data_IF_004356173603
#
_entry.id   IF_004356173603
#
_cell.length_a   1.000
_cell.length_b   1.000
_cell.length_c   1.000
_cell.angle_alpha   90.00
_cell.angle_beta   90.00
_cell.angle_gamma   90.00
#
_symmetry.space_group_name_H-M   'P 1'
#
loop_
_entity.id
_entity.type
_entity.pdbx_description
1 polymer ?
#
# COMPACT_ATOMS: atom_id res chain seq x y z
N UNK A 1 -6.88 -12.92 -8.38
CA UNK A 1 -6.40 -11.00 -8.92
C UNK A 1 -5.53 -11.42 -9.99
N UNK A 2 -5.13 -10.65 -10.72
CA UNK A 2 -4.11 -10.27 -11.65
C UNK A 2 -3.21 -9.08 -10.88
N UNK A 3 -2.44 -9.86 -10.49
CA UNK A 3 -0.84 -9.66 -9.71
C UNK A 3 0.12 -8.99 -10.83
N UNK A 4 -0.47 -9.77 -12.21
CA UNK A 4 0.86 -8.76 -13.25
C UNK A 4 0.59 -7.23 -14.04
N UNK A 5 -0.70 -7.28 -13.75
CA UNK A 5 -1.15 -5.84 -14.07
C UNK A 5 -1.23 -4.64 -12.31
N UNK A 6 -1.27 -5.75 -11.25
CA UNK A 6 -0.72 -4.51 -10.57
C UNK A 6 0.73 -3.82 -9.99
N UNK A 7 1.18 -4.91 -10.76
CA UNK A 7 2.78 -4.18 -10.35
C UNK A 7 3.27 -3.19 -11.74
N UNK A 8 2.30 -2.97 -12.70
CA UNK A 8 2.44 -2.00 -13.54
C UNK A 8 2.03 -0.71 -12.80
N UNK A 9 1.17 -0.66 -11.27
CA UNK A 9 1.05 0.46 -10.41
C UNK A 9 2.30 1.34 -9.93
N UNK A 10 3.64 0.50 -9.89
CA UNK A 10 4.35 0.05 -9.14
C UNK A 10 5.83 0.90 -10.28
N UNK A 11 6.59 1.50 -9.39
CA UNK A 11 8.03 1.56 -9.85
C UNK A 11 8.46 0.64 -9.88
N UNK A 12 10.18 0.24 -11.01
CA UNK A 12 10.77 -0.90 -10.82
C UNK A 12 11.56 -0.67 -9.41
N UNK A 13 11.75 0.33 -8.98
CA UNK A 13 12.77 0.39 -7.95
C UNK A 13 11.54 0.76 -6.14
N UNK A 14 10.35 0.16 -6.48
CA UNK A 14 9.51 0.36 -5.41
C UNK A 14 9.34 -0.44 -4.35
N UNK A 15 9.36 -0.15 -2.96
CA UNK A 15 9.35 -0.96 -1.70
C UNK A 15 8.02 -1.14 -1.24
N UNK A 16 7.41 -2.28 -0.92
CA UNK A 16 6.73 -2.73 0.11
C UNK A 16 6.84 -2.77 1.35
N UNK A 17 6.31 -2.16 2.58
CA UNK A 17 6.34 -2.45 3.53
C UNK A 17 5.38 -3.86 3.81
N UNK A 18 5.49 -5.06 3.94
CA UNK A 18 4.68 -6.51 3.87
C UNK A 18 4.43 -6.05 4.77
N UNK A 19 4.79 -6.06 6.29
CA UNK A 19 4.78 -6.12 8.21
C UNK A 19 6.02 -5.25 8.37
N UNK A 20 5.55 -4.56 9.64
CA UNK A 20 7.40 -4.17 10.14
C UNK A 20 7.89 -4.73 10.60
N UNK A 21 9.33 -4.37 10.52
CA UNK A 21 10.64 -5.35 10.34
C UNK A 21 11.16 -6.13 8.83
N UNK A 22 9.93 -5.84 7.78
CA UNK A 22 9.95 -6.82 6.95
C UNK A 22 9.68 -6.08 5.53
N UNK A 23 10.40 -6.07 4.33
CA UNK A 23 10.29 -5.43 3.64
C UNK A 23 10.46 -5.80 2.24
N UNK A 24 9.76 -5.59 0.71
CA UNK A 24 9.97 -5.89 -0.23
C UNK A 24 10.11 -5.28 -1.09
N UNK A 25 11.76 -5.09 -1.75
CA UNK A 25 12.50 -4.17 -2.77
C UNK A 25 12.34 -4.11 -4.21
N UNK A 26 11.90 -5.27 -4.88
CA UNK A 26 11.59 -5.14 -6.03
C UNK A 26 10.67 -5.82 -6.79
N UNK A 27 10.09 -5.44 -7.79
CA UNK A 27 8.63 -6.15 -8.38
C UNK A 27 8.64 -7.62 -8.21
N UNK A 28 9.58 -8.60 -8.66
CA UNK A 28 9.18 -9.93 -8.18
C UNK A 28 9.11 -10.12 -6.41
N UNK A 29 9.72 -9.75 -5.49
CA UNK A 29 9.29 -10.05 -4.21
C UNK A 29 8.18 -9.38 -3.91
N UNK A 30 7.41 -8.29 -4.35
CA UNK A 30 6.47 -7.49 -4.18
C UNK A 30 5.49 -8.65 -4.29
N UNK A 31 5.60 -9.13 -5.48
CA UNK A 31 4.59 -9.62 -6.21
C UNK A 31 4.01 -11.17 -5.44
N UNK A 32 4.94 -11.97 -5.14
CA UNK A 32 5.32 -12.68 -4.00
C UNK A 32 4.45 -12.54 -2.82
N UNK A 33 5.04 -11.21 -2.38
CA UNK A 33 4.34 -10.39 -1.01
C UNK A 33 2.88 -10.46 -1.54
N UNK A 34 2.59 -10.18 -2.75
CA UNK A 34 0.84 -9.74 -2.86
C UNK A 34 0.16 -11.14 -2.67
N UNK A 35 0.72 -11.97 -3.28
CA UNK A 35 -0.03 -13.13 -3.54
C UNK A 35 -0.59 -14.37 -2.02
N UNK A 36 1.16 -13.77 -1.26
CA UNK A 36 1.41 -14.19 0.18
C UNK A 36 -0.14 -13.54 1.13
N UNK A 37 -0.29 -12.03 0.80
CA UNK A 37 -0.89 -11.32 1.72
C UNK A 37 -2.28 -11.69 0.79
N UNK A 38 -2.81 -11.59 0.16
CA UNK A 38 -4.25 -12.18 -0.37
C UNK A 38 -4.66 -13.54 -0.08
N UNK A 39 -3.81 -14.50 -0.60
CA UNK A 39 -3.64 -16.00 0.56
C UNK A 39 -4.01 -15.86 1.85
N UNK A 40 -3.41 -15.08 2.49
CA UNK A 40 -3.90 -15.02 4.27
C UNK A 40 -4.83 -13.91 4.81
N UNK A 41 -5.38 -13.34 3.82
CA UNK A 41 -6.45 -12.41 3.85
C UNK A 41 -7.89 -13.42 3.22
N UNK A 42 -7.78 -14.19 2.36
CA UNK A 42 -9.05 -15.00 1.55
C UNK A 42 -10.57 -14.24 2.48
N UNK A 43 -11.19 -13.53 1.93
CA UNK A 43 -12.25 -12.97 2.29
C UNK A 43 -12.43 -12.53 3.57
N UNK A 44 -11.77 -12.54 4.60
CA UNK A 44 -12.29 -12.31 6.35
C UNK A 44 -12.36 -10.65 6.31
N UNK A 45 -11.57 -9.87 4.91
CA UNK A 45 -11.43 -8.38 5.99
C UNK A 45 -11.85 -7.59 4.40
N UNK A 46 -12.71 -7.02 4.68
CA UNK A 46 -13.32 -5.59 3.83
C UNK A 46 -12.59 -4.30 3.86
N UNK A 47 -11.69 -3.97 2.93
CA UNK A 47 -10.90 -2.96 2.99
C UNK A 47 -12.12 -2.14 2.11
N UNK A 48 -11.69 -0.52 2.99
CA UNK A 48 -12.64 0.32 2.20
C UNK A 48 -11.76 1.89 2.57
N UNK A 49 -11.36 2.17 1.61
CA UNK A 49 -11.00 3.91 1.72
C UNK A 49 -11.55 5.03 2.45
N UNK A 50 -10.86 5.76 3.30
CA UNK A 50 -11.56 6.77 4.04
C UNK A 50 -10.94 7.53 3.51
N UNK A 51 -10.07 9.10 4.68
CA UNK A 51 -10.09 10.54 4.30
C UNK A 51 -8.51 9.94 3.52
N UNK A 52 -7.91 10.95 2.47
CA UNK A 52 -7.03 10.95 1.51
C UNK A 52 -6.74 12.22 1.35
N UNK A 53 -5.59 12.38 2.23
CA UNK A 53 -4.38 13.80 1.70
C UNK A 53 -3.34 13.59 0.76
N UNK A 54 -3.11 14.18 -0.02
CA UNK A 54 -1.94 14.22 -1.02
C UNK A 54 -1.56 15.87 -0.79
N UNK A 55 0.02 15.49 -0.80
CA UNK A 55 1.13 16.43 -0.61
C UNK A 55 1.62 16.59 -1.92
N UNK A 56 1.97 17.36 -3.22
CA UNK A 56 2.64 16.92 -4.37
C UNK A 56 3.78 18.45 -4.29
N UNK A 57 4.91 17.61 -4.46
CA UNK A 57 6.38 18.97 -4.56
C UNK A 57 6.87 18.06 -6.10
N UNK A 58 6.98 18.78 -7.02
CA UNK A 58 7.79 18.09 -8.33
C UNK A 58 7.47 16.98 -8.98
N UNK A 59 8.02 16.10 -9.17
CA UNK A 59 8.20 14.86 -10.04
C UNK A 59 7.09 13.46 -8.90
N UNK A 60 6.82 14.18 -7.30
CA UNK A 60 6.71 13.16 -6.11
C UNK A 60 5.41 13.66 -5.49
N UNK A 61 4.66 12.37 -4.73
CA UNK A 61 3.83 12.78 -4.35
C UNK A 61 3.59 12.29 -2.72
N UNK A 62 3.48 12.43 -1.83
CA UNK A 62 3.39 11.86 -0.49
C UNK A 62 1.41 11.69 -0.06
N UNK A 63 1.19 10.87 -0.27
CA UNK A 63 -0.06 10.19 -0.23
C UNK A 63 -0.50 9.73 1.38
N UNK A 64 -1.23 10.32 1.90
CA UNK A 64 -1.58 9.87 3.40
C UNK A 64 -2.86 9.65 3.33
N UNK A 65 -3.49 8.18 3.68
CA UNK A 65 -5.04 7.92 3.71
C UNK A 65 -5.32 6.94 4.54
N UNK A 66 -6.48 7.27 5.21
CA UNK A 66 -7.27 6.18 6.29
C UNK A 66 -7.29 4.85 5.51
N UNK A 67 -6.87 3.43 6.23
CA UNK A 67 -7.84 2.29 5.43
C UNK A 67 -8.76 2.36 6.43
N UNK A 68 -10.01 2.03 5.90
CA UNK A 68 -10.89 1.30 6.81
C UNK A 68 -10.94 -0.08 6.57
N UNK A 69 -10.57 -1.10 7.62
CA UNK A 69 -10.20 -2.39 7.49
C UNK A 69 -12.06 -3.23 8.55
N UNK A 70 -13.36 -3.25 7.36
CA UNK A 70 -14.05 -4.17 8.52
C UNK A 70 -14.26 -5.54 8.90
N UNK A 71 -13.83 -5.93 9.84
CA UNK A 71 -13.77 -6.97 10.66
C UNK A 71 -15.31 -7.89 10.78
N UNK A 72 -15.55 -8.80 10.32
CA UNK A 72 -16.54 -9.96 10.71
C UNK A 72 -16.84 -9.69 12.07
N UNK A 73 -18.38 -9.09 12.38
CA UNK A 73 -18.36 -9.51 14.32
C UNK A 73 -17.95 -8.33 14.92
N UNK A 74 -17.61 -6.81 14.20
CA UNK A 74 -17.38 -5.68 14.85
C UNK A 74 -18.36 -4.51 14.31
N UNK A 75 -19.09 -4.09 15.14
CA UNK A 75 -19.69 -3.16 14.61
C UNK A 75 -19.34 -1.60 14.08
N UNK A 76 -18.03 -1.61 14.32
CA UNK A 76 -17.18 -0.18 13.95
C UNK A 76 -15.88 -0.69 13.09
N UNK A 77 -15.73 -0.23 12.25
CA UNK A 77 -14.05 -0.91 11.45
C UNK A 77 -13.17 -0.63 12.14
N UNK A 78 -11.91 -0.73 11.77
CA UNK A 78 -10.52 -0.61 12.37
C UNK A 78 -10.13 0.43 11.59
N UNK A 79 -9.23 1.68 11.75
CA UNK A 79 -8.82 2.69 11.15
C UNK A 79 -7.42 2.33 11.21
N UNK A 80 -6.74 3.10 9.89
CA UNK A 80 -5.24 2.60 9.96
C UNK A 80 -4.52 3.47 9.16
N UNK A 81 -4.09 4.62 9.49
CA UNK A 81 -3.10 5.49 8.51
C UNK A 81 -2.19 4.58 7.75
N UNK A 82 -2.13 5.53 6.21
CA UNK A 82 -1.18 4.87 5.55
C UNK A 82 -0.63 5.71 5.05
N UNK A 83 0.82 5.71 4.25
CA UNK A 83 1.21 6.08 3.91
C UNK A 83 1.93 5.92 2.51
N UNK A 84 1.82 6.51 1.43
CA UNK A 84 2.53 6.02 -0.07
C UNK A 84 3.37 7.18 -0.65
N UNK A 85 4.29 6.79 -1.25
CA UNK A 85 4.98 7.65 -1.42
C UNK A 85 4.86 7.37 -3.51
N UNK A 86 4.30 8.51 -4.00
CA UNK A 86 4.52 8.10 -5.70
C UNK A 86 5.67 9.04 -6.25
N UNK A 87 6.02 9.02 -7.23
CA UNK A 87 6.88 9.02 -8.53
C UNK A 87 6.07 9.56 -9.54
N UNK A 88 6.18 10.86 -10.30
CA UNK A 88 5.72 10.53 -11.76
C UNK A 88 6.55 10.04 -12.95
N UNK A 89 6.38 8.88 -13.61
CA UNK A 89 7.09 8.50 -14.76
C UNK A 89 7.54 9.89 -15.46
N UNK A 90 8.62 9.32 -16.65
CA UNK A 90 8.54 10.31 -17.95
C UNK A 90 7.83 10.11 -19.04
N UNK A 91 6.64 9.29 -18.54
CA UNK A 91 5.38 8.99 -19.64
C UNK A 91 4.37 10.13 -18.32
N UNK A 92 4.35 10.60 -17.60
CA UNK A 92 3.63 11.59 -17.02
C UNK A 92 2.56 10.37 -15.98
N UNK A 93 2.60 9.37 -15.86
CA UNK A 93 2.07 8.47 -15.47
C UNK A 93 2.49 8.20 -13.41
N UNK A 94 1.75 8.36 -12.22
CA UNK A 94 1.86 8.41 -11.23
C UNK A 94 2.27 6.92 -10.84
N UNK A 95 3.23 6.38 -10.55
CA UNK A 95 3.79 5.17 -10.20
C UNK A 95 4.21 4.96 -8.59
N UNK A 96 3.71 4.32 -7.85
CA UNK A 96 4.22 4.12 -6.36
C UNK A 96 5.80 3.74 -5.99
N UNK A 97 6.73 4.48 -5.54
CA UNK A 97 7.79 3.88 -5.14
C UNK A 97 7.98 4.02 -3.49
N UNK A 98 7.27 4.00 -2.48
CA UNK A 98 6.64 3.17 -1.23
C UNK A 98 5.39 3.28 -0.92
N UNK A 99 5.07 1.82 -1.07
CA UNK A 99 4.06 1.05 -0.21
C UNK A 99 4.49 1.22 1.19
N UNK A 100 3.44 2.00 1.77
CA UNK A 100 3.95 1.48 3.48
C UNK A 100 2.11 2.04 3.86
N UNK A 101 1.55 0.79 3.86
CA UNK A 101 0.34 0.36 4.68
C UNK A 101 0.12 0.83 5.99
N UNK A 102 1.11 0.45 6.40
CA UNK A 102 1.29 0.90 8.11
C UNK A 102 1.44 2.49 8.75
N UNK A 103 1.77 3.08 7.37
CA UNK A 103 2.12 4.87 8.26
C UNK A 103 3.15 4.75 9.07
N UNK A 104 2.67 5.91 9.84
CA UNK A 104 3.95 6.06 11.28
C UNK A 104 3.31 4.90 11.95
N UNK A 105 2.62 4.12 11.86
CA UNK A 105 1.93 2.76 13.29
C UNK A 105 3.09 1.82 12.99
N UNK A 106 4.27 1.94 12.12
CA UNK A 106 5.38 1.22 11.83
C UNK A 106 6.51 1.27 13.43
N UNK A 107 6.42 2.66 13.44
CA UNK A 107 7.57 2.74 14.86
C UNK A 107 6.90 2.17 16.39
N UNK A 108 5.36 1.70 16.34
CA UNK A 108 4.84 1.14 17.25
C UNK A 108 5.20 -0.63 17.41
N UNK A 109 5.92 -0.95 16.79
CA UNK A 109 5.93 -2.59 16.84
C UNK A 109 6.98 -3.03 17.11
#
# INVERSE_FOLDING_TARGET
MDFDSLMEFYAEDATLVVKPGMNATDKDQMRTAFEAIAEHLKNQLKVRQGRIEVIERADTALVIMETLLDVEGQDKPIVRGATYVFRRSAESCWLSVVDNSYGTSILDA
#
